data_IF_804900044125
#
_entry.id   IF_804900044125
#
_cell.length_a   1.000
_cell.length_b   1.000
_cell.length_c   1.000
_cell.angle_alpha   90.00
_cell.angle_beta   90.00
_cell.angle_gamma   90.00
#
_symmetry.space_group_name_H-M   'P 1'
#
loop_
_entity.id
_entity.type
_entity.pdbx_description
1 polymer ?
#
# COMPACT_ATOMS: atom_id res chain seq x y z
N UNK A 1 16.33 -8.83 18.42
CA UNK A 1 16.13 -8.24 16.61
C UNK A 1 17.20 -7.90 15.87
N UNK A 2 16.20 -8.35 14.79
CA UNK A 2 17.31 -9.20 13.88
C UNK A 2 17.53 -8.61 12.83
N UNK A 3 19.10 -8.95 11.98
CA UNK A 3 19.76 -7.99 11.12
C UNK A 3 19.12 -7.39 9.99
N UNK A 4 17.68 -7.59 9.67
CA UNK A 4 16.65 -7.29 9.13
C UNK A 4 16.14 -5.45 9.50
N UNK A 5 15.84 -5.48 11.11
CA UNK A 5 15.61 -4.46 11.56
C UNK A 5 16.23 -3.05 11.64
N UNK A 6 18.08 -3.40 11.59
CA UNK A 6 18.83 -2.80 11.83
C UNK A 6 19.02 -2.05 10.03
N UNK A 7 19.12 -2.75 9.61
CA UNK A 7 19.07 -1.83 7.87
C UNK A 7 17.66 -1.23 7.72
N UNK A 8 16.67 -1.54 7.76
CA UNK A 8 15.87 -0.37 7.69
C UNK A 8 15.88 0.83 8.32
N UNK A 9 16.67 0.92 9.83
CA UNK A 9 16.87 1.74 10.41
C UNK A 9 17.49 3.10 9.70
N UNK A 10 18.77 2.62 8.64
CA UNK A 10 19.77 3.17 8.39
C UNK A 10 19.25 3.99 7.02
N UNK A 11 17.85 3.37 6.46
CA UNK A 11 17.43 4.18 5.00
C UNK A 11 17.17 5.51 5.15
N UNK A 12 17.87 6.30 4.09
CA UNK A 12 17.66 7.72 3.55
C UNK A 12 15.97 8.04 3.82
N UNK A 13 15.50 8.89 4.32
CA UNK A 13 14.26 9.52 4.08
C UNK A 13 14.13 10.09 2.54
N UNK A 14 14.90 10.55 1.64
CA UNK A 14 14.74 10.86 0.14
C UNK A 14 14.49 9.25 -0.46
N UNK A 15 14.93 8.33 0.05
CA UNK A 15 14.41 7.26 -0.96
C UNK A 15 12.77 6.65 -0.78
N UNK A 16 12.66 6.82 0.68
CA UNK A 16 10.89 6.24 1.19
C UNK A 16 9.79 7.55 0.28
N UNK A 17 10.88 8.75 0.34
CA UNK A 17 9.63 9.37 -0.59
C UNK A 17 9.98 9.58 -2.00
N UNK A 18 11.27 8.78 -2.44
CA UNK A 18 10.82 9.15 -4.04
C UNK A 18 10.23 7.80 -4.25
N UNK A 19 10.32 6.43 -3.29
CA UNK A 19 9.53 5.38 -3.82
C UNK A 19 8.38 5.43 -3.56
N UNK A 20 7.27 6.16 -2.40
CA UNK A 20 6.45 6.33 -2.56
C UNK A 20 5.65 7.70 -3.92
N UNK A 21 6.65 8.43 -4.21
CA UNK A 21 6.64 9.28 -5.67
C UNK A 21 6.33 8.46 -6.74
N UNK A 22 7.38 7.34 -7.36
CA UNK A 22 7.26 6.28 -7.78
C UNK A 22 5.71 5.35 -7.95
N UNK A 23 5.38 4.78 -6.80
CA UNK A 23 4.23 4.39 -6.71
C UNK A 23 3.02 5.10 -7.59
N UNK A 24 2.91 6.62 -6.41
CA UNK A 24 2.06 7.57 -7.24
C UNK A 24 1.88 7.68 -8.50
N UNK A 25 2.97 7.73 -9.10
CA UNK A 25 2.75 7.72 -10.49
C UNK A 25 2.91 6.44 -11.22
N UNK A 26 3.01 5.56 -10.79
CA UNK A 26 2.51 4.13 -11.28
C UNK A 26 0.81 3.96 -11.39
N UNK A 27 0.12 4.08 -10.19
CA UNK A 27 -1.13 4.10 -10.03
C UNK A 27 -2.01 4.95 -10.89
N UNK A 28 -0.88 6.56 -11.29
CA UNK A 28 -1.81 7.07 -12.45
C UNK A 28 -1.98 7.05 -13.36
N UNK A 29 -1.45 6.05 -14.15
CA UNK A 29 -1.34 5.52 -15.12
C UNK A 29 -2.36 4.98 -15.93
N UNK A 30 -3.26 5.57 -16.56
CA UNK A 30 -4.29 5.04 -16.85
C UNK A 30 -4.07 3.82 -17.74
N UNK A 31 -4.71 2.65 -17.11
CA UNK A 31 -4.98 1.48 -17.76
C UNK A 31 -6.15 0.83 -18.08
N UNK A 32 -6.70 0.65 -19.21
CA UNK A 32 -8.08 0.23 -20.04
C UNK A 32 -8.60 -1.10 -19.38
N UNK A 33 -10.17 -0.96 -19.28
CA UNK A 33 -10.59 -1.69 -18.37
C UNK A 33 -10.68 -3.34 -19.30
N UNK A 34 -10.83 -4.38 -19.07
CA UNK A 34 -10.59 -5.15 -17.43
C UNK A 34 -9.73 -4.73 -16.66
N UNK A 35 -8.68 -4.95 -17.09
CA UNK A 35 -7.06 -4.80 -16.68
C UNK A 35 -6.79 -3.92 -15.50
N UNK A 36 -7.14 -2.77 -15.44
CA UNK A 36 -7.10 -1.69 -14.73
C UNK A 36 -7.35 -2.45 -13.32
N UNK A 37 -8.48 -3.09 -13.40
CA UNK A 37 -8.60 -3.84 -11.45
C UNK A 37 -7.65 -4.70 -11.21
N UNK A 38 -7.12 -5.14 -11.99
CA UNK A 38 -5.87 -6.30 -11.52
C UNK A 38 -4.82 -6.25 -11.22
N UNK A 39 -4.74 -4.69 -11.93
CA UNK A 39 -3.14 -4.40 -11.38
C UNK A 39 -3.20 -4.02 -9.86
N UNK A 40 -2.01 -4.60 -9.18
CA UNK A 40 -1.44 -4.01 -7.71
C UNK A 40 -1.61 -3.12 -7.58
N UNK A 41 -2.39 -2.19 -6.36
CA UNK A 41 -2.12 -1.16 -6.08
C UNK A 41 -1.01 -0.41 -5.55
N UNK A 42 -0.12 0.10 -6.14
CA UNK A 42 1.39 0.00 -5.63
C UNK A 42 1.41 1.31 -4.82
N UNK A 43 0.35 2.28 -4.87
CA UNK A 43 0.23 3.54 -3.29
C UNK A 43 0.14 2.56 -1.93
N UNK A 44 -0.69 1.63 -1.97
CA UNK A 44 -1.09 1.15 -0.71
C UNK A 44 0.01 0.06 -0.68
N UNK A 45 0.88 -0.66 -1.45
CA UNK A 45 1.22 -1.59 -1.32
C UNK A 45 2.84 -1.03 -0.39
N UNK A 46 3.28 0.29 -1.20
CA UNK A 46 4.35 0.50 -0.49
C UNK A 46 4.52 1.59 0.60
N UNK A 47 2.83 1.89 0.66
CA UNK A 47 2.54 2.69 2.36
C UNK A 47 2.29 1.57 2.91
N UNK A 48 1.95 0.79 3.32
CA UNK A 48 2.20 -0.75 4.13
C UNK A 48 3.26 -1.03 4.11
N UNK A 49 4.11 -1.33 3.17
CA UNK A 49 5.73 -1.70 3.21
C UNK A 49 6.38 -0.53 4.51
N UNK A 50 6.01 0.32 4.31
CA UNK A 50 6.88 2.05 5.01
C UNK A 50 6.50 2.06 6.61
N UNK A 51 5.12 2.21 6.41
CA UNK A 51 4.36 1.80 7.65
C UNK A 51 4.89 0.27 8.46
N UNK A 52 5.06 -0.67 8.04
CA UNK A 52 6.00 -2.14 8.65
C UNK A 52 7.40 -1.46 9.17
N UNK A 53 7.60 -1.23 7.90
CA UNK A 53 9.57 -0.70 8.57
C UNK A 53 9.93 0.68 9.31
N UNK A 54 9.08 0.85 8.82
CA UNK A 54 9.79 3.19 9.39
C UNK A 54 8.25 3.52 9.30
N UNK A 55 7.77 2.92 10.42
CA UNK A 55 6.13 3.84 10.80
C UNK A 55 6.78 5.33 11.91
N UNK A 56 7.99 5.63 11.83
CA UNK A 56 8.20 7.02 12.31
C UNK A 56 7.87 8.19 11.12
N UNK A 57 7.92 7.56 9.94
CA UNK A 57 8.12 8.28 8.76
C UNK A 57 6.86 8.03 7.44
N UNK A 58 5.77 7.06 7.76
CA UNK A 58 5.59 6.75 6.92
C UNK A 58 4.02 6.07 8.01
N UNK A 59 2.93 6.35 8.50
CA UNK A 59 1.68 6.46 9.23
C UNK A 59 0.77 6.76 8.88
N UNK A 60 -0.33 7.07 9.39
CA UNK A 60 -2.13 7.27 8.85
C UNK A 60 -1.77 8.44 8.17
N UNK A 61 -1.61 9.61 9.13
CA UNK A 61 -0.98 11.00 8.12
C UNK A 61 -0.62 11.12 6.81
N UNK A 62 0.73 10.40 6.50
CA UNK A 62 1.10 10.23 5.21
C UNK A 62 0.23 8.95 4.27
N UNK A 63 -0.55 8.08 4.89
CA UNK A 63 -1.65 7.39 3.96
C UNK A 63 -2.84 7.98 3.87
N UNK A 64 -3.06 9.22 4.65
CA UNK A 64 -4.08 9.76 3.76
C UNK A 64 -3.42 11.06 3.07
N UNK A 65 -2.24 11.98 3.31
CA UNK A 65 -1.93 12.91 2.49
C UNK A 65 -2.07 12.03 0.76
N UNK A 66 -1.36 10.82 0.96
CA UNK A 66 -0.73 10.10 -0.11
C UNK A 66 -2.42 9.61 -0.96
N UNK A 67 -3.84 9.34 -0.14
CA UNK A 67 -4.87 9.05 -0.78
C UNK A 67 -5.35 10.39 -1.43
N UNK A 68 -5.40 11.33 -0.97
CA UNK A 68 -5.76 12.63 -1.61
C UNK A 68 -5.17 12.44 -2.76
N UNK A 69 -3.71 12.38 -2.65
CA UNK A 69 -3.07 12.88 -4.39
C UNK A 69 -3.72 11.84 -5.33
N UNK A 70 -4.03 10.24 -4.47
CA UNK A 70 -4.81 9.83 -5.98
C UNK A 70 -5.98 10.17 -6.37
N UNK A 71 -6.70 10.23 -4.93
CA UNK A 71 -8.13 10.92 -5.65
C UNK A 71 -7.80 11.92 -6.19
N UNK A 72 -7.34 12.93 -6.09
CA UNK A 72 -7.06 14.31 -7.01
C UNK A 72 -6.30 13.69 -8.91
N UNK A 73 -5.50 12.85 -8.95
CA UNK A 73 -5.42 12.26 -10.39
C UNK A 73 -5.65 11.95 -10.39
N UNK A 74 -6.67 10.89 -9.99
CA UNK A 74 -7.62 9.86 -10.65
C UNK A 74 -8.99 10.24 -10.85
N UNK A 75 -9.46 11.54 -10.14
CA UNK A 75 -10.84 11.97 -10.50
C UNK A 75 -11.32 11.70 -9.87
N UNK A 76 -11.33 10.89 -9.11
CA UNK A 76 -12.32 10.11 -7.88
C UNK A 76 -13.12 10.94 -7.12
N UNK A 77 -13.77 10.26 -6.53
CA UNK A 77 -14.63 10.75 -5.06
C UNK A 77 -13.59 11.41 -4.32
N UNK A 78 -13.79 12.88 -3.57
CA UNK A 78 -12.36 13.09 -2.55
C UNK A 78 -12.63 12.46 -1.43
N UNK A 79 -11.65 11.94 -1.44
CA UNK A 79 -11.54 11.23 0.10
C UNK A 79 -11.43 10.02 0.56
N UNK A 80 -12.35 9.23 -1.09
CA UNK A 80 -12.06 8.00 -1.30
C UNK A 80 -11.05 7.02 -0.67
N UNK A 81 -10.20 7.17 -1.29
CA UNK A 81 -8.75 6.82 -1.24
C UNK A 81 -8.15 7.13 -0.38
N UNK A 82 -8.36 8.42 0.18
CA UNK A 82 -7.46 8.71 1.36
C UNK A 82 -8.02 8.06 3.09
N UNK A 83 -9.09 7.83 2.62
CA UNK A 83 -10.10 6.78 4.18
C UNK A 83 -9.81 5.85 3.70
N UNK A 84 -9.20 5.04 2.57
CA UNK A 84 -9.47 3.93 2.28
C UNK A 84 -8.42 3.01 2.71
N UNK A 85 -7.02 4.24 2.71
CA UNK A 85 -5.56 4.37 2.47
C UNK A 85 -5.29 4.16 4.19
N UNK A 86 -5.80 5.16 4.62
CA UNK A 86 -6.07 5.34 5.93
C UNK A 86 -6.35 4.35 7.16
N UNK A 87 -7.44 3.34 6.61
CA UNK A 87 -8.16 2.22 7.15
C UNK A 87 -6.92 0.90 7.06
N UNK A 88 -6.61 1.11 6.08
CA UNK A 88 -5.49 -0.26 5.26
C UNK A 88 -4.23 -0.27 6.47
N UNK A 89 -3.98 1.20 6.02
CA UNK A 89 -2.41 1.10 7.22
C UNK A 89 -2.51 1.17 8.74
N UNK A 90 -3.82 1.64 9.22
CA UNK A 90 -4.47 1.47 10.79
C UNK A 90 -4.14 -0.09 11.20
N UNK A 91 -4.91 -1.12 10.29
CA UNK A 91 -4.62 -2.23 10.92
C UNK A 91 -3.19 -2.89 10.49
N UNK A 92 -2.47 -2.41 9.67
CA UNK A 92 -1.10 -2.82 9.95
C UNK A 92 -0.48 -2.24 11.09
N UNK A 93 -0.93 -0.92 11.03
CA UNK A 93 0.10 -0.47 12.50
C UNK A 93 -0.29 -1.31 13.60
N UNK A 94 -1.50 -1.55 13.95
CA UNK A 94 -1.71 -2.25 15.08
C UNK A 94 -0.96 -3.69 15.40
N UNK A 95 -1.07 -4.14 14.31
CA UNK A 95 -0.55 -5.56 13.94
C UNK A 95 1.04 -5.80 13.38
N UNK A 96 1.68 -4.42 13.84
CA UNK A 96 3.21 -4.36 13.19
C UNK A 96 4.20 -5.04 13.70
N UNK A 97 3.95 -4.96 15.21
CA UNK A 97 4.80 -5.98 16.28
C UNK A 97 4.92 -7.25 15.63
N UNK A 98 3.97 -7.89 15.70
CA UNK A 98 3.23 -9.31 14.90
C UNK A 98 3.94 -9.59 14.04
N UNK A 99 3.61 -8.71 13.03
CA UNK A 99 4.25 -9.02 11.52
C UNK A 99 5.29 -9.33 11.19
N UNK A 100 6.62 -8.08 12.50
CA UNK A 100 7.67 -8.16 12.08
C UNK A 100 8.21 -9.41 12.83
N UNK A 101 7.47 -10.34 13.51
CA UNK A 101 8.22 -11.17 14.44
C UNK A 101 7.78 -13.14 13.82
N UNK A 102 6.46 -12.75 12.65
CA UNK A 102 5.96 -13.87 12.13
C UNK A 102 6.62 -14.11 10.31
N UNK A 103 6.41 -14.84 10.13
CA UNK A 103 6.89 -15.24 8.10
C UNK A 103 6.30 -15.17 7.25
N UNK A 104 6.98 -14.74 6.15
CA UNK A 104 6.30 -14.35 5.43
C UNK A 104 5.04 -14.63 4.76
N UNK A 105 4.85 -15.51 4.80
CA UNK A 105 3.14 -16.28 5.05
C UNK A 105 2.20 -15.25 5.49
N UNK A 106 2.66 -15.10 6.60
CA UNK A 106 1.47 -14.50 7.97
C UNK A 106 1.35 -12.81 7.84
N UNK A 107 2.55 -12.46 6.70
CA UNK A 107 3.01 -11.11 6.14
C UNK A 107 1.27 -10.87 5.23
N UNK A 108 1.94 -11.50 4.68
CA UNK A 108 0.78 -11.73 3.29
C UNK A 108 -0.55 -12.04 3.54
N UNK A 109 -0.93 -12.65 4.57
CA UNK A 109 -2.31 -12.77 5.09
C UNK A 109 -2.75 -11.38 5.35
N UNK A 110 -2.02 -11.07 6.30
CA UNK A 110 -2.28 -9.27 6.83
C UNK A 110 -2.71 -8.33 5.78
N UNK A 111 -1.44 -8.45 4.93
CA UNK A 111 -1.83 -7.46 3.88
C UNK A 111 -2.93 -7.77 2.97
N UNK A 112 -3.02 -8.93 2.75
CA UNK A 112 -4.47 -9.44 2.09
C UNK A 112 -5.89 -8.74 2.62
N UNK A 113 -6.07 -8.85 4.18
CA UNK A 113 -6.83 -8.50 4.80
C UNK A 113 -7.07 -7.30 4.78
N UNK A 114 -5.85 -6.39 5.14
CA UNK A 114 -5.92 -5.00 4.99
C UNK A 114 -6.46 -3.93 3.53
N UNK A 115 -5.94 -4.78 2.66
CA UNK A 115 -6.31 -4.69 1.31
C UNK A 115 -7.60 -4.66 0.89
N UNK A 116 -8.15 -6.15 1.41
CA UNK A 116 -9.38 -6.32 1.11
C UNK A 116 -10.40 -5.12 1.40
N UNK A 117 -10.14 -4.90 3.19
CA UNK A 117 -10.69 -3.64 3.71
C UNK A 117 -10.64 -2.55 2.91
N UNK A 118 -9.52 -2.01 2.40
CA UNK A 118 -9.70 -0.91 1.64
C UNK A 118 -10.32 -1.01 0.87
N UNK A 119 -10.41 -1.90 -0.03
CA UNK A 119 -11.20 -2.29 -1.53
C UNK A 119 -12.86 -2.27 -1.04
N UNK A 120 -12.84 -2.43 -0.13
CA UNK A 120 -14.84 -2.75 0.23
C UNK A 120 -14.82 -1.32 0.45
N UNK A 121 -13.75 -0.65 0.93
CA UNK A 121 -14.22 1.15 1.55
C UNK A 121 -14.34 1.82 0.78
N UNK A 122 -13.59 1.57 -0.70
CA UNK A 122 -13.64 2.22 -2.34
C UNK A 122 -14.54 1.90 -2.30
N UNK A 123 -15.35 0.70 -2.41
CA UNK A 123 -16.43 0.31 -3.58
C UNK A 123 -17.91 1.19 -2.61
N UNK A 124 -17.25 0.81 -1.19
CA UNK A 124 -19.05 1.89 -0.56
C UNK A 124 -18.39 3.24 -1.02
N UNK A 125 -17.93 3.90 -0.70
CA UNK A 125 -17.58 5.48 -0.89
C UNK A 125 -18.00 5.40 -2.79
N UNK A 126 -17.52 4.81 -3.17
CA UNK A 126 -17.96 4.67 -4.58
C UNK A 126 -19.09 4.62 -5.03
N UNK A 127 -20.14 4.05 -4.59
CA UNK A 127 -21.56 3.36 -4.62
C UNK A 127 -22.03 4.38 -4.35
N UNK A 128 -22.02 5.05 -2.78
CA UNK A 128 -22.48 6.70 -2.65
C UNK A 128 -22.66 7.78 -2.92
N UNK A 129 -20.86 8.02 -3.63
CA UNK A 129 -20.59 8.72 -4.41
C UNK A 129 -21.64 9.02 -6.14
N UNK A 130 -21.70 7.81 -6.37
CA UNK A 130 -21.63 7.73 -8.19
C UNK A 130 -23.41 6.80 -7.97
N UNK A 131 -23.96 5.95 -7.23
CA UNK A 131 -24.90 5.52 -7.33
C UNK A 131 -24.89 4.75 -8.35
N UNK A 132 -23.50 3.75 -8.86
CA UNK A 132 -22.81 2.62 -9.43
C UNK A 132 -21.55 1.78 -8.89
N UNK A 133 -22.06 0.46 -9.04
CA UNK A 133 -21.14 -0.22 -8.59
C UNK A 133 -20.02 -0.51 -9.21
N UNK A 134 -18.65 -0.30 -8.57
CA UNK A 134 -17.52 -0.45 -9.57
C UNK A 134 -16.85 -1.58 -9.65
N UNK A 135 -17.66 -2.11 -9.96
CA UNK A 135 -16.83 -3.63 -10.75
C UNK A 135 -16.45 -4.73 -9.62
N UNK A 136 -16.90 -6.23 -10.04
CA UNK A 136 -16.13 -7.15 -8.84
C UNK A 136 -14.56 -7.18 -9.25
N UNK A 137 -13.80 -6.52 -10.27
CA UNK A 137 -12.70 -6.63 -11.21
C UNK A 137 -11.75 -6.21 -9.54
N UNK A 138 -12.43 -4.79 -8.97
CA UNK A 138 -11.37 -4.48 -7.76
C UNK A 138 -11.14 -5.51 -6.72
N UNK A 139 -11.57 -6.49 -6.66
CA UNK A 139 -11.27 -7.39 -5.72
C UNK A 139 -10.28 -8.51 -6.11
N UNK A 140 -9.79 -8.63 -7.27
CA UNK A 140 -8.55 -9.07 -7.84
C UNK A 140 -7.26 -8.33 -7.21
N UNK A 141 -7.06 -7.54 -7.16
CA UNK A 141 -6.20 -6.29 -6.81
C UNK A 141 -5.50 -6.64 -5.13
N UNK A 142 -6.39 -6.78 -4.15
CA UNK A 142 -5.42 -7.23 -2.83
C UNK A 142 -5.16 -8.86 -2.87
N UNK A 143 -5.44 -9.33 -3.87
CA UNK A 143 -4.82 -10.79 -4.28
C UNK A 143 -3.80 -11.23 -4.82
N UNK A 144 -3.56 -10.36 -5.70
CA UNK A 144 -2.54 -9.88 -6.50
C UNK A 144 -1.16 -9.22 -5.81
N UNK A 145 -1.53 -8.25 -5.15
CA UNK A 145 -0.57 -7.55 -4.37
C UNK A 145 -0.34 -7.87 -2.89
N UNK A 146 -0.99 -8.91 -1.97
CA UNK A 146 -0.46 -10.13 -1.10
C UNK A 146 0.40 -11.01 -1.66
N UNK A 147 -0.45 -11.61 -3.17
CA UNK A 147 1.04 -13.07 -3.81
C UNK A 147 2.53 -11.94 -3.99
N UNK A 148 2.42 -10.78 -4.38
CA UNK A 148 3.35 -10.67 -4.52
C UNK A 148 4.43 -9.77 -3.55
N UNK A 149 3.56 -9.94 -2.33
CA UNK A 149 4.39 -9.01 -1.15
C UNK A 149 5.79 -9.78 -0.53
N UNK A 150 5.87 -10.97 -0.88
CA UNK A 150 7.24 -11.28 -0.54
C UNK A 150 7.98 -11.35 -1.72
N UNK A 151 8.12 -11.11 -3.21
CA UNK A 151 8.62 -10.53 -3.80
C UNK A 151 9.21 -8.87 -3.50
N UNK A 152 8.09 -8.08 -3.27
CA UNK A 152 8.48 -6.65 -3.29
C UNK A 152 9.28 -6.57 -1.65
N UNK A 153 8.62 -7.38 -1.29
CA UNK A 153 9.73 -7.13 0.45
C UNK A 153 11.29 -7.32 0.28
N UNK A 154 11.67 -8.71 -0.33
CA UNK A 154 12.55 -8.93 -0.86
C UNK A 154 13.81 -7.97 -1.56
N UNK A 155 12.81 -7.56 -2.82
CA UNK A 155 13.32 -6.33 -3.48
C UNK A 155 13.62 -5.25 -2.92
N UNK A 156 12.84 -4.24 -2.03
CA UNK A 156 13.06 -3.42 -1.51
C UNK A 156 14.49 -3.77 -0.52
N UNK A 157 14.35 -5.13 0.42
CA UNK A 157 15.07 -5.10 1.13
C UNK A 157 16.46 -4.99 0.42
N UNK A 158 16.79 -6.04 -0.55
CA UNK A 158 17.79 -5.84 -1.70
C UNK A 158 18.24 -3.88 -2.26
N UNK A 159 17.38 -3.39 -2.65
CA UNK A 159 17.45 -1.89 -3.17
C UNK A 159 18.09 -1.33 -1.83
N UNK A 160 17.43 -1.37 -0.87
CA UNK A 160 18.04 -0.69 0.77
C UNK A 160 19.28 -1.23 0.57
N UNK A 161 19.82 -2.08 0.84
CA UNK A 161 21.25 -2.73 0.66
C UNK A 161 22.17 -2.70 0.22
N UNK A 162 21.97 -2.46 -1.45
CA UNK A 162 22.54 -2.22 -2.55
C UNK A 162 23.36 -0.39 -2.68
N UNK A 163 22.26 -0.13 -1.70
CA UNK A 163 22.67 1.79 -2.02
C UNK A 163 23.42 2.13 -0.78
N UNK A 164 23.97 0.70 -0.11
CA UNK A 164 25.53 1.41 0.86
C UNK A 164 26.69 0.99 0.23
N UNK A 165 27.08 0.38 -0.99
CA UNK A 165 28.09 0.00 -1.79
C UNK A 165 28.30 1.21 -2.63
#
# INVERSE_FOLDING_TARGET
MTEFDSLHRRTKKRFIILSLVIAVLLDLIPFPQPVAGWFPDCVAVMTIYWCLYRPKYVGIGVAFILGLIVDVGTGSPFGQHALALMAAVYVIDQNRLQMLGYSYGYQSLLIFVSLLLMTIILVIVHFFASHQFAGWNLFVSPFISALLWPLISKFMLYLVYSRRL
#
